data_IF_135615106968
#
_entry.id   IF_135615106968
#
_cell.length_a   1.000
_cell.length_b   1.000
_cell.length_c   1.000
_cell.angle_alpha   90.00
_cell.angle_beta   90.00
_cell.angle_gamma   90.00
#
_symmetry.space_group_name_H-M   'P 1'
#
loop_
_entity.id
_entity.type
_entity.pdbx_description
1 polymer ?
#
# COMPACT_ATOMS: atom_id res chain seq x y z
N UNK A 1 0.42 -12.45 -4.71
CA UNK A 1 0.27 -11.43 -5.72
C UNK A 1 -0.61 -10.00 -5.33
N UNK A 2 -2.11 -10.09 -4.37
CA UNK A 2 -1.87 -8.83 -4.31
C UNK A 2 -1.30 -7.91 -3.05
N UNK A 3 -0.27 -8.51 -2.39
CA UNK A 3 0.45 -7.63 -1.59
C UNK A 3 1.99 -7.42 -2.32
N UNK A 4 2.16 -8.51 -3.05
CA UNK A 4 3.25 -7.42 -4.01
C UNK A 4 2.82 -6.97 -4.87
N UNK A 5 1.55 -6.32 -5.39
CA UNK A 5 1.04 -5.37 -6.60
C UNK A 5 1.06 -3.87 -5.47
N UNK A 6 0.46 -4.13 -4.21
CA UNK A 6 0.76 -3.00 -3.35
C UNK A 6 2.02 -2.61 -2.67
N UNK A 7 3.04 -3.35 -3.09
CA UNK A 7 4.05 -3.25 -2.95
C UNK A 7 4.74 -2.58 -4.12
N UNK A 8 4.34 -2.89 -5.37
CA UNK A 8 4.95 -2.51 -6.42
C UNK A 8 4.05 -0.80 -6.59
N UNK A 9 2.73 -0.84 -6.04
CA UNK A 9 2.31 0.34 -6.15
C UNK A 9 2.91 1.51 -5.61
N UNK A 10 3.13 1.08 -4.05
CA UNK A 10 4.04 2.42 -3.43
C UNK A 10 5.09 2.54 -3.74
N UNK A 11 6.19 1.65 -4.11
CA UNK A 11 7.38 2.08 -4.90
C UNK A 11 7.13 2.70 -5.71
N UNK A 12 6.24 2.81 -6.92
CA UNK A 12 6.15 3.67 -7.96
C UNK A 12 5.43 5.04 -7.92
N UNK A 13 4.48 5.08 -6.66
CA UNK A 13 4.27 6.53 -5.90
C UNK A 13 5.08 7.06 -5.12
N UNK A 14 5.99 6.50 -4.61
CA UNK A 14 7.14 7.19 -3.76
C UNK A 14 7.99 7.68 -4.53
N UNK A 15 8.62 6.97 -5.85
CA UNK A 15 9.26 7.62 -6.65
C UNK A 15 7.96 9.22 -7.09
N UNK A 16 7.47 9.08 -7.90
CA UNK A 16 6.63 10.28 -8.10
C UNK A 16 6.61 11.63 -6.87
N UNK A 17 6.47 10.99 -5.55
CA UNK A 17 5.99 12.10 -4.47
C UNK A 17 7.64 12.04 -4.12
N UNK A 18 9.07 11.72 -4.32
CA UNK A 18 10.34 11.97 -4.24
C UNK A 18 10.68 13.51 -5.33
N UNK A 19 9.48 13.85 -6.29
CA UNK A 19 9.81 14.78 -7.16
C UNK A 19 10.12 16.44 -6.62
N UNK A 20 10.77 16.97 -5.84
CA UNK A 20 10.61 17.80 -5.29
C UNK A 20 9.61 19.30 -5.65
N UNK A 21 9.35 19.46 -6.96
CA UNK A 21 8.71 20.25 -7.84
C UNK A 21 7.12 19.96 -7.39
N UNK A 22 6.83 18.94 -7.50
CA UNK A 22 5.56 17.69 -7.40
C UNK A 22 4.27 18.70 -7.09
N UNK A 23 4.91 19.11 -5.48
CA UNK A 23 4.04 19.78 -4.51
C UNK A 23 3.71 21.46 -4.90
N UNK A 24 4.51 21.85 -5.17
CA UNK A 24 4.76 23.13 -5.77
C UNK A 24 4.00 23.36 -7.26
N UNK A 25 4.37 22.36 -7.93
CA UNK A 25 3.16 22.50 -9.15
C UNK A 25 2.15 21.59 -9.48
N UNK A 26 1.65 21.18 -8.61
CA UNK A 26 0.33 20.01 -8.63
C UNK A 26 -0.01 19.47 -7.54
N UNK A 27 -0.38 19.99 -6.41
CA UNK A 27 -0.44 19.75 -5.16
C UNK A 27 -1.85 18.63 -5.14
N UNK A 28 -2.29 18.51 -6.00
CA UNK A 28 -3.73 17.42 -6.17
C UNK A 28 -3.16 16.19 -6.68
N UNK A 29 -2.22 16.69 -7.50
CA UNK A 29 -1.75 15.45 -7.81
C UNK A 29 -0.78 14.16 -6.75
N UNK A 30 -0.47 15.58 -5.88
CA UNK A 30 0.87 14.93 -4.47
C UNK A 30 -0.35 14.90 -3.63
N UNK A 31 -1.79 15.55 -3.16
CA UNK A 31 -3.00 14.77 -2.56
C UNK A 31 -3.23 13.54 -2.61
N UNK A 32 -2.93 13.11 -3.68
CA UNK A 32 -3.83 11.73 -4.65
C UNK A 32 -2.96 10.96 -4.12
N UNK A 33 -1.65 11.44 -4.84
CA UNK A 33 -0.39 10.01 -4.19
C UNK A 33 -0.70 9.98 -2.80
N UNK A 34 -0.31 10.50 -2.20
CA UNK A 34 -0.49 10.34 -0.88
C UNK A 34 -1.76 9.81 0.07
N UNK A 35 -2.87 9.84 -0.33
CA UNK A 35 -3.85 9.16 -0.39
C UNK A 35 -3.58 8.04 -0.88
N UNK A 36 -3.44 7.26 -2.27
CA UNK A 36 -3.34 6.61 -2.32
C UNK A 36 -2.07 5.58 -2.02
N UNK A 37 -1.32 6.27 -1.68
CA UNK A 37 -0.75 5.39 -0.23
C UNK A 37 -0.60 4.68 0.60
N UNK A 38 -1.21 5.84 1.30
CA UNK A 38 -2.28 5.58 2.86
C UNK A 38 -3.00 4.36 2.51
N UNK A 39 -4.00 4.23 1.76
CA UNK A 39 -4.78 3.11 1.43
C UNK A 39 -4.28 1.94 0.90
N UNK A 40 -3.10 1.98 0.41
CA UNK A 40 -2.40 1.01 0.12
C UNK A 40 -1.54 0.21 1.21
N UNK A 41 -0.94 1.03 1.95
CA UNK A 41 -0.62 0.63 3.63
C UNK A 41 -1.72 -0.46 4.28
N UNK A 42 -3.06 0.59 4.57
CA UNK A 42 -4.03 -0.11 5.11
C UNK A 42 -4.90 -1.23 4.67
N UNK A 43 -4.13 -1.42 3.00
CA UNK A 43 -5.01 -3.00 2.22
C UNK A 43 -3.67 -3.70 2.63
N UNK A 44 -2.43 -3.84 2.62
CA UNK A 44 -1.50 -4.47 2.76
C UNK A 44 -1.88 -5.02 4.35
N UNK A 45 -2.14 -3.98 5.48
CA UNK A 45 -2.01 -4.42 6.90
C UNK A 45 -3.37 -5.86 6.88
N UNK A 46 -4.39 -5.56 6.45
CA UNK A 46 -5.50 -6.25 6.94
C UNK A 46 -5.79 -7.29 5.48
N UNK A 47 -4.54 -7.25 4.65
CA UNK A 47 -4.16 -8.70 3.37
C UNK A 47 -3.14 -9.70 4.42
N UNK A 48 -2.48 -8.96 5.20
CA UNK A 48 -1.55 -9.74 5.97
C UNK A 48 -2.35 -10.13 7.25
N UNK A 49 -3.07 -9.54 8.14
CA UNK A 49 -3.74 -10.20 9.18
C UNK A 49 -4.90 -11.45 8.84
N UNK A 50 -5.78 -10.96 7.66
CA UNK A 50 -6.50 -12.23 7.12
C UNK A 50 -5.24 -13.43 6.49
N UNK A 51 -4.20 -13.24 6.52
CA UNK A 51 -3.26 -14.24 6.03
C UNK A 51 -2.73 -15.08 7.04
N UNK A 52 -2.78 -14.08 8.18
CA UNK A 52 -2.52 -14.72 9.79
C UNK A 52 -3.59 -15.36 10.35
N UNK A 53 -5.29 -14.67 10.25
CA UNK A 53 -6.13 -15.75 10.63
C UNK A 53 -6.32 -17.36 9.56
N UNK A 54 -5.72 -16.93 8.88
CA UNK A 54 -6.38 -18.38 7.67
C UNK A 54 -5.05 -19.62 7.74
N UNK A 55 -4.20 -18.79 8.03
CA UNK A 55 -2.41 -19.61 9.00
C UNK A 55 -3.38 -20.32 10.38
N UNK A 56 -3.52 -19.62 11.59
CA UNK A 56 -4.19 -19.93 12.40
C UNK A 56 -5.52 -20.77 12.51
N UNK A 57 -6.37 -21.03 11.31
CA UNK A 57 -7.08 -22.07 11.08
C UNK A 57 -6.46 -23.17 10.67
N UNK A 58 -5.64 -23.31 9.74
CA UNK A 58 -5.25 -24.59 9.32
C UNK A 58 -4.65 -25.20 10.64
N UNK A 59 -3.67 -24.79 11.14
CA UNK A 59 -2.90 -25.30 11.98
C UNK A 59 -3.55 -25.79 13.41
N UNK A 60 -4.81 -24.87 13.57
CA UNK A 60 -5.71 -25.12 15.15
C UNK A 60 -6.64 -26.47 14.07
N UNK A 61 -6.56 -26.83 13.28
CA UNK A 61 -7.08 -28.14 12.73
C UNK A 61 -6.36 -28.92 12.52
N UNK A 62 -5.11 -29.22 12.18
CA UNK A 62 -4.04 -30.29 12.25
C UNK A 62 -3.83 -30.97 13.85
#
# INVERSE_FOLDING_TARGET
KRIEELDAQMAADAVKLAKPDLYMRDNATFAKLTKAMDAARAEKEAAELRWLELAEMVEGTS
#
